data_IF_042608346940
#
_entry.id   IF_042608346940
#
_cell.length_a   1.000
_cell.length_b   1.000
_cell.length_c   1.000
_cell.angle_alpha   90.00
_cell.angle_beta   90.00
_cell.angle_gamma   90.00
#
_symmetry.space_group_name_H-M   'P 1'
#
loop_
_entity.id
_entity.type
_entity.pdbx_description
1 polymer ?
#
# COMPACT_ATOMS: atom_id res chain seq x y z
N UNK A 1 35.32 -24.68 -28.65
CA UNK A 1 36.69 -23.35 -28.68
C UNK A 1 36.67 -23.40 -27.42
N UNK A 2 37.06 -24.69 -25.83
CA UNK A 2 37.07 -24.37 -24.71
C UNK A 2 38.64 -25.57 -24.39
N UNK A 3 39.26 -26.02 -25.20
CA UNK A 3 40.07 -27.32 -25.19
C UNK A 3 41.58 -26.45 -25.18
N UNK A 4 41.74 -25.46 -25.33
CA UNK A 4 43.22 -24.76 -25.63
C UNK A 4 43.94 -24.11 -23.98
N UNK A 5 43.31 -23.99 -23.46
CA UNK A 5 44.26 -23.37 -22.06
C UNK A 5 44.80 -24.31 -20.81
N UNK A 6 44.55 -25.50 -21.14
CA UNK A 6 45.35 -25.94 -20.23
C UNK A 6 46.39 -26.70 -20.34
N UNK A 7 47.24 -26.52 -21.56
CA UNK A 7 48.51 -27.37 -21.90
C UNK A 7 49.69 -26.09 -21.49
N UNK A 8 49.44 -24.97 -20.80
CA UNK A 8 50.53 -24.07 -20.83
C UNK A 8 51.07 -23.78 -19.65
N UNK A 9 50.58 -24.51 -18.92
CA UNK A 9 50.85 -24.30 -16.98
C UNK A 9 52.02 -25.71 -16.84
N UNK A 10 52.64 -26.54 -17.49
CA UNK A 10 53.32 -27.77 -16.80
C UNK A 10 54.55 -28.08 -16.99
N UNK A 11 55.26 -27.06 -17.42
CA UNK A 11 56.98 -27.10 -17.97
C UNK A 11 57.75 -26.01 -16.83
N UNK A 12 57.25 -24.95 -15.91
CA UNK A 12 58.22 -24.05 -15.16
C UNK A 12 58.01 -24.09 -13.84
N UNK A 13 57.57 -24.62 -13.15
CA UNK A 13 57.31 -24.65 -11.41
C UNK A 13 58.25 -25.71 -10.85
N UNK A 14 59.36 -25.63 -10.56
CA UNK A 14 60.22 -26.07 -9.94
C UNK A 14 60.24 -25.49 -8.21
N UNK A 15 59.31 -26.29 -7.62
CA UNK A 15 59.10 -25.86 -5.97
C UNK A 15 60.24 -26.72 -5.47
N UNK A 16 60.82 -25.82 -4.53
CA UNK A 16 61.54 -26.35 -3.23
C UNK A 16 61.07 -27.28 -2.37
N UNK A 17 61.05 -28.34 -2.23
CA UNK A 17 60.96 -29.19 -1.00
C UNK A 17 61.33 -28.53 0.18
N UNK A 18 59.66 -28.29 0.53
CA UNK A 18 59.60 -27.58 1.90
C UNK A 18 59.57 -28.53 2.49
N UNK A 19 60.88 -28.82 3.61
CA UNK A 19 60.44 -29.60 4.84
C UNK A 19 59.31 -29.13 5.88
N UNK A 20 58.46 -30.15 5.91
CA UNK A 20 57.00 -29.35 6.92
C UNK A 20 57.64 -29.48 8.37
N UNK A 21 57.65 -28.28 8.99
CA UNK A 21 58.03 -28.32 10.23
C UNK A 21 56.74 -28.39 11.00
N UNK A 22 56.12 -29.30 11.52
CA UNK A 22 54.87 -29.59 12.57
C UNK A 22 55.08 -28.42 13.51
N UNK A 23 53.76 -27.27 13.85
CA UNK A 23 53.50 -26.67 14.24
C UNK A 23 53.69 -27.02 15.80
N UNK A 24 54.12 -26.42 16.43
CA UNK A 24 54.07 -26.60 18.06
C UNK A 24 53.16 -26.80 18.60
N UNK A 25 52.61 -27.10 19.84
CA UNK A 25 50.87 -27.52 20.36
C UNK A 25 50.30 -26.15 20.57
N UNK A 26 51.28 -25.23 21.16
CA UNK A 26 50.63 -23.93 21.16
C UNK A 26 49.78 -23.00 20.03
N UNK A 27 50.96 -23.31 18.54
CA UNK A 27 50.21 -22.60 17.72
C UNK A 27 48.72 -23.37 17.12
N UNK A 28 48.87 -24.98 17.38
CA UNK A 28 47.58 -25.60 17.01
C UNK A 28 46.26 -25.29 17.89
N UNK A 29 46.51 -25.11 19.17
CA UNK A 29 45.62 -24.82 19.90
C UNK A 29 44.64 -23.11 18.72
N UNK A 30 45.77 -22.29 18.74
CA UNK A 30 45.28 -20.83 18.36
C UNK A 30 44.57 -21.21 16.60
N UNK A 31 45.03 -21.79 15.92
CA UNK A 31 44.40 -22.31 14.63
C UNK A 31 42.90 -22.70 14.95
N UNK A 32 43.03 -24.17 15.84
CA UNK A 32 41.46 -24.32 16.46
C UNK A 32 40.66 -23.13 16.43
N UNK A 33 41.10 -22.55 17.44
CA UNK A 33 40.20 -21.37 17.99
C UNK A 33 39.39 -20.47 17.29
N UNK A 34 40.68 -20.47 15.93
CA UNK A 34 40.13 -19.29 15.01
C UNK A 34 39.27 -20.03 14.04
N UNK A 35 39.30 -21.61 13.41
CA UNK A 35 38.41 -21.83 12.96
C UNK A 35 36.88 -22.08 13.85
N UNK A 36 37.06 -21.93 15.20
CA UNK A 36 35.70 -22.38 16.16
C UNK A 36 35.40 -20.84 15.74
N UNK A 37 35.64 -19.87 15.78
CA UNK A 37 35.25 -18.68 16.20
C UNK A 37 34.74 -17.36 14.92
N UNK A 38 35.39 -18.38 13.45
CA UNK A 38 34.82 -17.53 12.04
C UNK A 38 33.54 -18.05 11.86
N UNK A 39 33.14 -19.37 11.84
CA UNK A 39 31.80 -19.34 11.55
C UNK A 39 30.92 -19.57 12.58
N UNK A 40 30.96 -19.42 14.26
CA UNK A 40 30.20 -18.60 15.44
C UNK A 40 29.83 -17.35 14.88
N UNK A 41 30.93 -15.82 14.72
CA UNK A 41 30.75 -14.96 14.47
C UNK A 41 29.96 -15.32 13.13
N UNK A 42 30.18 -15.64 12.19
CA UNK A 42 29.22 -15.62 11.11
C UNK A 42 28.11 -15.80 11.23
N UNK A 43 27.51 -16.90 11.95
CA UNK A 43 26.34 -17.68 12.67
C UNK A 43 25.52 -16.08 13.42
N UNK A 44 25.79 -15.54 14.16
CA UNK A 44 26.07 -14.71 15.08
C UNK A 44 25.24 -13.30 14.04
N UNK A 45 26.31 -12.89 13.70
CA UNK A 45 26.15 -11.89 12.25
C UNK A 45 25.05 -12.10 11.35
N UNK A 46 24.71 -13.28 11.13
CA UNK A 46 23.73 -13.31 9.92
C UNK A 46 22.38 -13.91 10.95
N UNK A 47 22.42 -14.21 12.26
CA UNK A 47 21.08 -13.92 12.71
C UNK A 47 21.10 -12.60 13.51
N UNK A 48 21.80 -11.61 13.83
CA UNK A 48 21.71 -9.98 14.02
C UNK A 48 21.04 -9.40 13.00
N UNK A 49 21.37 -10.12 11.83
CA UNK A 49 20.92 -9.33 10.20
C UNK A 49 19.41 -9.91 10.20
N UNK A 50 18.53 -10.87 10.75
CA UNK A 50 17.85 -11.20 10.31
C UNK A 50 16.78 -10.62 11.33
N UNK A 51 17.26 -9.95 12.66
CA UNK A 51 16.43 -9.66 13.76
C UNK A 51 15.72 -8.31 13.64
N UNK A 52 16.79 -7.42 13.21
CA UNK A 52 16.58 -5.81 13.01
C UNK A 52 15.64 -5.38 12.09
N UNK A 53 13.97 -5.62 12.85
CA UNK A 53 13.22 -4.83 11.77
C UNK A 53 13.85 -3.56 11.37
N UNK A 54 13.80 -3.44 10.02
CA UNK A 54 13.93 -2.40 9.37
C UNK A 54 12.89 -1.16 10.06
N UNK A 55 14.02 0.05 11.07
CA UNK A 55 12.61 0.79 10.91
C UNK A 55 12.57 1.60 10.35
N UNK A 56 10.94 1.76 10.04
CA UNK A 56 10.78 2.95 8.71
C UNK A 56 11.26 4.11 8.83
N UNK A 57 11.65 4.62 7.98
CA UNK A 57 12.13 6.20 7.95
C UNK A 57 11.05 7.03 8.70
N UNK A 58 11.01 8.03 9.53
CA UNK A 58 9.91 8.82 9.60
C UNK A 58 9.33 9.26 8.74
N UNK A 59 7.82 8.99 8.31
CA UNK A 59 6.55 9.39 7.05
C UNK A 59 6.43 10.68 7.27
N UNK A 60 7.42 11.63 7.03
CA UNK A 60 6.89 12.98 6.71
C UNK A 60 7.11 12.73 4.86
N UNK A 61 6.20 13.32 4.42
CA UNK A 61 5.86 13.21 2.94
C UNK A 61 5.21 12.21 2.04
N UNK A 62 5.77 11.16 1.70
CA UNK A 62 5.08 10.49 0.52
C UNK A 62 4.86 9.04 1.64
N UNK A 63 3.32 8.61 1.26
CA UNK A 63 3.11 6.91 1.51
C UNK A 63 3.64 6.29 0.72
N UNK A 64 4.31 5.24 1.45
CA UNK A 64 5.16 4.08 0.44
C UNK A 64 4.92 2.41 1.21
N UNK A 65 5.14 1.44 0.44
CA UNK A 65 4.60 0.67 0.72
C UNK A 65 6.26 -0.41 0.10
N UNK A 66 6.54 -1.47 1.12
CA UNK A 66 7.35 -2.42 0.90
C UNK A 66 6.43 -3.89 0.87
N UNK A 67 6.66 -4.12 -0.03
CA UNK A 67 6.16 -5.85 -0.63
C UNK A 67 6.77 -6.91 -0.35
N UNK A 68 7.20 -7.38 1.00
CA UNK A 68 7.88 -8.55 1.44
C UNK A 68 7.89 -10.11 1.12
N UNK A 69 6.35 -10.15 0.78
CA UNK A 69 5.78 -11.77 0.51
C UNK A 69 4.71 -11.30 0.21
N UNK A 70 4.19 -12.24 -1.10
CA UNK A 70 2.77 -12.89 -1.50
C UNK A 70 2.17 -12.63 -0.64
N UNK A 71 0.39 -12.33 -0.27
CA UNK A 71 -0.49 -12.59 0.54
C UNK A 71 -0.21 -12.27 2.07
N UNK A 72 0.97 -11.08 2.20
CA UNK A 72 0.80 -10.74 3.23
C UNK A 72 0.80 -9.07 3.35
N UNK A 73 0.29 -8.57 4.65
CA UNK A 73 0.39 -6.79 4.44
C UNK A 73 1.86 -6.32 4.33
N UNK A 74 1.75 -5.56 3.15
CA UNK A 74 2.96 -4.72 3.08
C UNK A 74 3.65 -4.05 4.57
N UNK A 75 4.71 -4.07 4.39
CA UNK A 75 5.51 -2.96 5.62
C UNK A 75 5.30 -1.77 4.76
N UNK A 76 4.50 -0.44 5.88
CA UNK A 76 3.95 0.58 5.59
C UNK A 76 5.63 1.54 6.10
N UNK A 77 5.62 2.76 5.58
CA UNK A 77 6.85 3.40 6.30
C UNK A 77 5.99 4.49 7.27
N UNK A 78 4.73 4.12 7.52
CA UNK A 78 4.26 4.41 9.03
C UNK A 78 3.17 2.78 9.76
N UNK A 79 3.12 3.11 10.74
CA UNK A 79 3.07 1.82 11.68
C UNK A 79 0.95 2.10 11.98
N UNK A 80 0.36 1.24 11.94
CA UNK A 80 -0.70 0.96 12.37
C UNK A 80 -1.22 1.97 13.85
N UNK A 81 -0.20 1.70 14.33
CA UNK A 81 -0.57 2.26 15.62
C UNK A 81 -0.42 4.29 15.67
N UNK A 82 0.87 4.55 14.68
CA UNK A 82 0.88 5.60 14.40
C UNK A 82 -0.35 6.31 13.87
N UNK A 83 -0.38 5.65 12.64
CA UNK A 83 -2.10 6.48 12.37
C UNK A 83 -3.39 5.92 12.97
N UNK A 84 -3.28 5.64 13.79
CA UNK A 84 -4.60 5.18 14.56
C UNK A 84 -4.61 6.63 15.48
N UNK A 85 -3.31 7.13 15.70
CA UNK A 85 -3.49 8.57 16.86
C UNK A 85 -4.05 9.35 16.29
N UNK A 86 -4.39 9.82 14.46
CA UNK A 86 -4.96 10.19 13.96
C UNK A 86 -6.21 10.05 12.87
N UNK A 87 -7.01 9.25 13.39
CA UNK A 87 -8.06 8.20 12.93
C UNK A 87 -7.48 7.93 11.30
N UNK A 88 -5.88 7.49 11.00
CA UNK A 88 -5.88 7.28 9.66
C UNK A 88 -5.77 5.85 9.39
N UNK A 89 -6.50 4.95 8.34
CA UNK A 89 -6.01 3.48 8.04
C UNK A 89 -5.10 3.00 6.74
N UNK A 90 -4.49 2.30 7.31
CA UNK A 90 -4.02 1.74 5.46
C UNK A 90 -4.82 -0.01 5.00
N UNK A 91 -5.00 -1.05 6.61
CA UNK A 91 -5.11 -2.22 6.35
C UNK A 91 -5.89 -2.19 7.56
N UNK A 92 -6.59 -3.47 7.31
CA UNK A 92 -7.14 -4.16 9.08
C UNK A 92 -6.20 -5.32 8.65
N UNK A 93 -5.82 -4.99 9.95
CA UNK A 93 -4.30 -6.12 10.15
C UNK A 93 -4.73 -7.25 11.21
N UNK A 94 -6.77 -7.59 11.24
CA UNK A 94 -7.08 -8.64 11.87
C UNK A 94 -6.52 -9.79 11.24
N UNK A 95 -6.22 -10.19 10.22
CA UNK A 95 -6.51 -11.38 9.41
C UNK A 95 -7.51 -11.78 8.73
N UNK A 96 -8.79 -11.27 9.08
CA UNK A 96 -9.74 -11.34 7.76
C UNK A 96 -10.09 -11.44 6.26
N UNK A 97 -9.80 -12.23 5.52
CA UNK A 97 -10.14 -12.36 4.54
C UNK A 97 -11.35 -11.32 4.01
N UNK A 98 -11.27 -9.67 4.26
CA UNK A 98 -12.31 -8.85 3.52
C UNK A 98 -11.05 -8.24 2.91
N UNK A 99 -11.29 -7.51 1.77
CA UNK A 99 -11.04 -6.60 0.88
C UNK A 99 -12.51 -4.83 0.80
N UNK A 100 -11.50 -4.21 1.41
CA UNK A 100 -11.89 -2.86 0.69
C UNK A 100 -11.21 -1.96 0.00
N UNK A 101 -12.16 -2.08 -0.77
CA UNK A 101 -12.14 -1.62 -2.36
C UNK A 101 -12.16 -0.10 -2.39
N UNK A 102 -11.29 0.67 -2.91
CA UNK A 102 -11.86 2.07 -2.98
C UNK A 102 -10.67 2.45 -4.15
N UNK A 103 -11.46 3.62 -4.89
CA UNK A 103 -10.71 4.33 -6.61
C UNK A 103 -10.85 5.78 -6.06
N UNK A 104 -9.44 6.28 -6.79
CA UNK A 104 -9.32 7.79 -6.90
C UNK A 104 -10.39 8.05 -8.08
N UNK A 105 -11.17 9.54 -8.41
CA UNK A 105 -11.94 9.87 -9.60
C UNK A 105 -11.46 11.31 -9.65
N UNK A 106 -10.34 10.95 -10.11
CA UNK A 106 -9.71 13.21 -10.25
C UNK A 106 -10.55 13.47 -11.49
N UNK A 107 -11.11 13.05 -12.40
CA UNK A 107 -12.01 13.09 -13.74
C UNK A 107 -12.14 12.19 -14.45
N UNK A 108 -13.44 12.09 -15.39
CA UNK A 108 -14.01 10.96 -15.88
C UNK A 108 -13.10 11.01 -17.82
N UNK A 109 -13.10 9.95 -17.93
CA UNK A 109 -13.07 9.41 -19.09
C UNK A 109 -13.57 8.05 -19.79
N UNK A 110 -14.76 8.10 -19.49
CA UNK A 110 -15.74 6.80 -20.29
C UNK A 110 -15.42 5.53 -19.24
N UNK A 111 -14.68 5.64 -18.47
CA UNK A 111 -14.20 4.12 -17.70
C UNK A 111 -15.11 3.91 -16.61
N UNK A 112 -15.57 4.95 -15.85
CA UNK A 112 -16.18 4.52 -14.10
C UNK A 112 -17.69 4.23 -14.91
N UNK A 113 -18.83 3.83 -15.63
CA UNK A 113 -19.91 3.31 -15.73
C UNK A 113 -19.76 1.69 -15.75
N UNK A 114 -18.52 1.30 -16.68
CA UNK A 114 -18.16 0.00 -16.66
C UNK A 114 -18.00 -0.75 -15.44
N UNK A 115 -17.08 0.35 -14.42
CA UNK A 115 -16.50 -0.17 -13.36
C UNK A 115 -17.59 0.24 -12.26
N UNK A 116 -18.92 0.55 -12.85
CA UNK A 116 -19.85 0.49 -11.55
C UNK A 116 -21.03 -0.36 -11.81
N UNK A 117 -20.38 -0.72 -12.86
CA UNK A 117 -21.21 -1.89 -13.59
C UNK A 117 -20.77 -3.16 -12.89
N UNK A 118 -19.44 -3.59 -13.08
CA UNK A 118 -19.00 -4.62 -12.74
C UNK A 118 -18.95 -4.93 -10.95
N UNK A 119 -18.98 -3.87 -10.44
CA UNK A 119 -19.15 -3.35 -8.37
C UNK A 119 -20.90 -4.20 -8.61
N UNK A 120 -21.78 -3.49 -9.70
CA UNK A 120 -23.25 -4.00 -9.01
C UNK A 120 -23.61 -5.36 -9.67
N UNK A 121 -22.67 -6.40 -10.41
CA UNK A 121 -22.80 -6.90 -10.76
C UNK A 121 -22.01 -8.21 -9.53
N UNK A 122 -21.17 -7.95 -8.96
CA UNK A 122 -20.85 -8.66 -7.60
C UNK A 122 -21.37 -8.58 -6.47
N UNK A 123 -22.25 -7.50 -6.32
CA UNK A 123 -22.64 -6.76 -5.15
C UNK A 123 -21.52 -6.47 -4.26
N UNK A 124 -20.62 -5.16 -4.65
CA UNK A 124 -19.51 -5.16 -4.09
C UNK A 124 -19.60 -3.74 -3.65
N UNK A 125 -19.59 -3.40 -2.35
CA UNK A 125 -19.72 -1.98 -2.13
C UNK A 125 -18.12 -1.63 -2.60
N UNK A 126 -18.01 -0.07 -2.58
CA UNK A 126 -15.98 0.70 -2.96
C UNK A 126 -16.99 1.77 -2.32
N UNK A 127 -15.40 2.68 -2.32
CA UNK A 127 -15.79 4.13 -1.69
C UNK A 127 -15.05 4.79 -3.00
N UNK A 128 -15.49 5.85 -3.34
CA UNK A 128 -14.72 6.60 -4.47
C UNK A 128 -14.21 8.40 -3.78
N UNK A 129 -13.30 8.22 -4.06
CA UNK A 129 -12.53 9.55 -3.45
C UNK A 129 -12.48 10.43 -4.43
N UNK A 130 -13.09 11.32 -4.19
CA UNK A 130 -13.76 12.04 -5.48
C UNK A 130 -12.69 13.80 -5.26
N UNK A 131 -12.36 14.74 -6.33
CA UNK A 131 -12.13 15.88 -6.54
C UNK A 131 -13.59 16.51 -6.82
N UNK A 132 -13.02 18.38 -6.55
CA UNK A 132 -14.13 19.42 -7.83
C UNK A 132 -14.43 18.98 -8.74
N UNK A 133 -13.13 18.47 -9.61
CA UNK A 133 -13.65 18.55 -11.34
C UNK A 133 -14.58 17.38 -11.41
N UNK A 134 -14.17 16.04 -10.60
CA UNK A 134 -15.30 15.54 -11.00
C UNK A 134 -16.55 15.45 -10.86
N UNK A 135 -16.87 16.19 -9.57
CA UNK A 135 -18.12 16.49 -8.80
C UNK A 135 -18.75 17.27 -9.92
N UNK A 136 -17.98 18.41 -10.36
CA UNK A 136 -18.44 19.21 -11.74
C UNK A 136 -18.88 18.77 -12.96
N UNK A 137 -18.26 17.66 -13.04
CA UNK A 137 -18.06 17.11 -15.00
C UNK A 137 -19.07 16.37 -14.61
N UNK A 138 -19.08 15.59 -13.65
CA UNK A 138 -19.46 13.89 -13.63
C UNK A 138 -20.56 14.01 -12.94
N UNK A 139 -21.81 14.93 -12.61
CA UNK A 139 -22.77 14.63 -10.94
C UNK A 139 -23.38 13.64 -11.27
N UNK A 140 -24.01 12.96 -12.43
CA UNK A 140 -24.91 11.90 -12.36
C UNK A 140 -23.94 10.39 -11.96
N UNK A 141 -22.94 10.37 -12.92
CA UNK A 141 -21.83 9.26 -12.19
C UNK A 141 -22.21 9.44 -10.34
N UNK A 142 -21.66 10.60 -9.89
CA UNK A 142 -21.90 10.44 -8.28
C UNK A 142 -23.13 10.42 -7.89
N UNK A 143 -24.42 10.72 -8.40
CA UNK A 143 -25.75 10.67 -7.75
C UNK A 143 -25.74 8.75 -8.09
N UNK A 144 -25.20 8.35 -9.25
CA UNK A 144 -25.23 6.60 -9.68
C UNK A 144 -24.58 5.78 -8.29
N UNK A 145 -23.36 6.24 -7.86
CA UNK A 145 -22.41 5.75 -6.97
C UNK A 145 -22.93 5.75 -5.84
N UNK A 146 -23.90 6.77 -5.36
CA UNK A 146 -24.57 6.70 -4.07
C UNK A 146 -25.78 5.85 -4.16
N UNK A 147 -26.67 5.89 -5.38
CA UNK A 147 -27.78 4.87 -5.25
C UNK A 147 -27.42 3.75 -5.38
N UNK A 148 -26.33 3.21 -5.64
CA UNK A 148 -25.83 2.04 -5.88
C UNK A 148 -25.13 1.73 -4.28
N UNK A 149 -24.52 2.40 -3.56
CA UNK A 149 -24.14 1.74 -1.98
C UNK A 149 -23.21 2.41 -1.80
N UNK A 150 -23.11 2.89 -2.72
CA UNK A 150 -21.19 3.40 -2.45
C UNK A 150 -20.81 4.51 -1.92
N UNK A 151 -19.68 4.41 -1.00
CA UNK A 151 -19.34 5.69 -0.30
C UNK A 151 -18.78 6.97 -1.42
N UNK A 152 -19.26 8.05 -1.41
CA UNK A 152 -18.28 9.09 -1.76
C UNK A 152 -17.73 10.03 -1.17
N UNK A 153 -16.27 10.40 -1.05
CA UNK A 153 -15.71 10.40 -0.09
C UNK A 153 -14.88 11.53 -0.84
N UNK A 154 -14.02 12.16 0.45
CA UNK A 154 -13.43 13.32 0.48
C UNK A 154 -11.66 12.86 -0.79
N UNK A 155 -11.61 13.75 -1.61
CA UNK A 155 -10.19 13.32 -2.22
C UNK A 155 -9.57 14.51 -2.66
N UNK A 156 -10.08 16.14 -1.93
CA UNK A 156 -9.88 17.21 -1.51
C UNK A 156 -10.51 18.05 -2.94
N UNK A 157 -10.48 19.62 -3.24
CA UNK A 157 -10.93 20.11 -4.01
C UNK A 157 -10.12 20.17 -5.04
N UNK A 158 -9.14 20.48 -5.27
CA UNK A 158 -8.41 21.11 -5.85
C UNK A 158 -6.93 19.92 -6.45
N UNK A 159 -6.93 18.96 -5.64
CA UNK A 159 -6.16 17.83 -5.52
C UNK A 159 -4.83 18.64 -5.52
N UNK A 160 -4.37 19.06 -4.16
CA UNK A 160 -2.86 19.95 -4.00
C UNK A 160 -1.95 18.74 -3.41
N UNK A 161 -0.65 18.91 -3.65
CA UNK A 161 0.07 18.60 -2.13
C UNK A 161 -0.09 18.74 -0.81
N UNK A 162 -0.92 18.32 -0.29
CA UNK A 162 -2.01 18.60 1.31
C UNK A 162 -0.75 18.74 2.56
N UNK A 163 0.82 17.98 2.42
CA UNK A 163 1.69 18.03 3.04
C UNK A 163 2.39 19.03 3.13
N UNK A 164 2.18 20.18 1.98
CA UNK A 164 2.84 21.75 2.04
C UNK A 164 1.67 22.81 2.21
N UNK A 165 0.62 22.54 2.78
CA UNK A 165 -0.47 23.37 3.29
C UNK A 165 -0.32 23.46 4.92
N UNK A 166 0.83 24.36 5.46
CA UNK A 166 0.47 24.21 6.95
C UNK A 166 -0.42 24.86 7.73
N UNK A 167 -1.18 25.63 7.44
CA UNK A 167 -1.81 26.29 8.01
C UNK A 167 -3.62 26.04 7.61
N UNK A 168 -4.43 25.65 9.10
CA UNK A 168 -5.33 25.03 9.32
C UNK A 168 -6.79 25.50 8.43
N UNK A 169 -6.75 26.60 8.08
CA UNK A 169 -8.10 27.42 6.99
C UNK A 169 -7.61 26.89 5.80
N UNK A 170 -6.64 27.19 5.24
CA UNK A 170 -6.63 26.56 4.10
C UNK A 170 -6.84 25.19 3.87
N UNK A 171 -6.31 24.60 4.57
CA UNK A 171 -6.84 22.67 4.89
C UNK A 171 -7.97 22.72 4.92
N UNK A 172 -8.73 23.36 5.68
CA UNK A 172 -10.10 23.19 5.77
C UNK A 172 -10.58 23.77 4.82
N UNK A 173 -10.39 24.59 4.17
CA UNK A 173 -11.10 25.11 2.72
C UNK A 173 -10.97 23.90 1.62
N UNK A 174 -9.85 23.54 1.49
CA UNK A 174 -9.77 22.58 0.53
C UNK A 174 -10.95 21.58 0.66
N UNK A 175 -11.18 20.64 1.93
CA UNK A 175 -11.96 19.46 2.28
C UNK A 175 -13.76 20.09 2.38
N UNK A 176 -14.16 21.66 2.93
CA UNK A 176 -15.34 21.82 2.93
C UNK A 176 -15.60 22.44 1.88
N UNK A 177 -15.07 22.90 0.84
CA UNK A 177 -15.35 23.16 -0.55
C UNK A 177 -15.88 21.71 -1.30
N UNK A 178 -14.86 20.88 -0.89
CA UNK A 178 -15.78 19.64 -1.96
C UNK A 178 -16.76 19.08 -1.27
N UNK A 179 -16.98 19.20 0.08
CA UNK A 179 -18.19 19.18 0.72
C UNK A 179 -19.41 20.07 0.87
N UNK A 180 -19.61 21.28 0.38
CA UNK A 180 -20.44 21.71 -0.30
C UNK A 180 -20.97 21.60 -1.42
N UNK A 181 -19.86 21.62 -2.42
CA UNK A 181 -20.07 21.26 -4.19
C UNK A 181 -21.30 20.03 -3.84
N UNK A 182 -20.51 18.69 -3.25
CA UNK A 182 -21.45 17.46 -3.20
C UNK A 182 -22.84 17.42 -2.71
N UNK A 183 -22.94 18.33 -1.73
CA UNK A 183 -24.23 18.80 -1.03
C UNK A 183 -24.96 19.29 -1.68
N UNK A 184 -24.53 20.60 -2.64
CA UNK A 184 -25.41 21.22 -3.49
C UNK A 184 -25.69 20.43 -4.62
N UNK A 185 -24.70 19.26 -5.43
CA UNK A 185 -25.37 17.86 -6.28
C UNK A 185 -26.30 16.97 -6.09
N UNK A 186 -25.97 16.73 -4.46
CA UNK A 186 -26.84 15.54 -4.34
C UNK A 186 -27.87 15.66 -3.71
N UNK A 187 -27.82 17.08 -2.28
CA UNK A 187 -29.00 17.08 -1.47
C UNK A 187 -28.02 16.09 -0.09
N UNK A 188 -27.52 16.11 0.01
CA UNK A 188 -27.07 14.61 0.66
C UNK A 188 -25.45 15.02 1.82
N UNK A 189 -25.13 15.28 3.13
CA UNK A 189 -23.98 15.31 3.54
C UNK A 189 -22.98 14.92 3.23
N UNK A 190 -21.74 14.66 2.99
CA UNK A 190 -20.20 13.83 2.38
C UNK A 190 -20.06 13.32 4.06
N UNK A 191 -19.78 11.85 4.21
CA UNK A 191 -19.07 11.75 4.92
C UNK A 191 -17.51 12.27 5.05
N UNK A 192 -17.53 12.04 5.97
CA UNK A 192 -16.02 12.61 6.67
C UNK A 192 -14.83 11.88 6.86
N UNK A 193 -14.92 11.25 5.11
CA UNK A 193 -13.56 10.11 5.01
C UNK A 193 -13.23 11.23 3.95
N UNK A 194 -11.73 11.00 3.85
CA UNK A 194 -10.74 11.83 3.42
C UNK A 194 -9.26 10.46 2.51
N UNK A 195 -8.72 10.77 1.55
CA UNK A 195 -7.73 10.65 1.23
C UNK A 195 -6.75 11.58 0.73
N UNK A 196 -5.48 11.59 1.60
CA UNK A 196 -4.44 12.34 0.85
C UNK A 196 -4.30 12.62 -0.50
N UNK A 197 -4.35 13.61 -1.88
CA UNK A 197 -3.73 13.37 -3.19
C UNK A 197 -2.23 13.13 -3.13
N UNK A 198 -1.82 12.36 -4.17
CA UNK A 198 -0.53 11.41 -4.10
C UNK A 198 -0.36 10.30 -2.60
N UNK A 199 -0.94 10.46 -1.57
CA UNK A 199 -0.61 9.67 -0.51
C UNK A 199 0.51 10.89 0.08
N UNK A 200 0.53 11.88 -0.40
CA UNK A 200 1.26 12.76 0.89
C UNK A 200 0.70 13.73 1.64
N UNK A 201 1.53 13.72 3.14
CA UNK A 201 0.96 14.02 4.25
C UNK A 201 2.18 14.24 4.75
N UNK A 202 1.51 14.87 6.12
CA UNK A 202 2.38 14.95 7.31
C UNK A 202 1.51 14.85 8.62
N UNK A 203 2.60 14.83 9.78
CA UNK A 203 1.48 14.33 10.96
C UNK A 203 0.40 15.75 11.48
N UNK A 204 1.14 17.06 11.10
CA UNK A 204 0.18 18.15 11.12
C UNK A 204 -0.70 18.01 10.31
N UNK A 205 -1.26 17.26 9.20
CA UNK A 205 -2.14 17.44 8.51
C UNK A 205 -3.10 16.24 8.38
N UNK A 206 -2.51 15.23 9.12
CA UNK A 206 -3.23 14.26 9.74
C UNK A 206 -4.00 14.58 10.97
N UNK A 207 -3.55 15.23 12.14
CA UNK A 207 -4.06 16.06 13.14
C UNK A 207 -5.01 16.89 12.77
N UNK A 208 -4.73 17.80 11.57
CA UNK A 208 -5.96 18.59 11.31
C UNK A 208 -7.16 18.23 10.20
N UNK A 209 -6.96 16.75 9.77
CA UNK A 209 -8.15 16.23 9.13
C UNK A 209 -8.66 15.52 10.51
N UNK A 210 -7.94 14.99 11.31
CA UNK A 210 -9.36 14.66 12.98
C UNK A 210 -9.45 15.62 13.24
N UNK A 211 -9.14 16.71 13.77
CA UNK A 211 -9.79 17.75 14.31
C UNK A 211 -10.76 18.16 13.38
N UNK A 212 -11.25 17.82 12.08
CA UNK A 212 -12.20 18.49 11.42
C UNK A 212 -13.05 17.21 11.57
N UNK A 213 -12.65 16.09 12.13
CA UNK A 213 -13.56 14.54 12.37
C UNK A 213 -13.34 13.84 11.00
N UNK A 214 -12.09 13.88 10.65
CA UNK A 214 -12.22 13.30 9.29
C UNK A 214 -11.52 11.94 9.55
N UNK A 215 -12.32 10.80 8.98
CA UNK A 215 -11.16 9.41 9.36
C UNK A 215 -10.33 9.72 7.78
N UNK A 216 -9.00 9.62 7.75
CA UNK A 216 -7.70 9.05 6.45
C UNK A 216 -7.66 7.79 5.99
N UNK A 217 -7.89 7.82 5.09
CA UNK A 217 -7.56 6.33 4.54
C UNK A 217 -6.28 6.27 3.64
N UNK A 218 -5.40 5.77 3.83
CA UNK A 218 -3.98 5.46 2.75
C UNK A 218 -4.87 3.89 2.00
N UNK A 219 -3.66 3.35 1.54
CA UNK A 219 -4.16 1.76 0.97
C UNK A 219 -2.53 0.98 1.40
N UNK A 220 -3.07 -0.47 1.32
CA UNK A 220 -2.16 -1.67 1.48
C UNK A 220 -1.75 -2.22 0.33
N UNK A 221 -2.75 -2.03 -0.76
CA UNK A 221 -2.21 -2.51 -2.20
C UNK A 221 -2.76 -1.07 -3.18
N UNK A 222 -1.42 -1.48 -4.03
CA UNK A 222 -1.55 -0.20 -5.25
C UNK A 222 -0.73 -0.54 -6.49
N UNK A 223 -1.07 -0.10 -7.53
CA UNK A 223 -0.23 -0.24 -8.84
C UNK A 223 -0.34 0.83 -9.29
N UNK A 224 0.34 1.38 -10.46
CA UNK A 224 0.47 2.59 -11.36
C UNK A 224 -0.67 1.84 -12.53
N UNK A 225 -1.45 2.65 -12.56
CA UNK A 225 -2.42 2.41 -13.12
C UNK A 225 -3.50 3.66 -13.32
N UNK A 226 -2.33 5.12 -13.36
CA UNK A 226 -3.08 6.48 -13.47
C UNK A 226 -2.46 7.18 -14.93
N UNK A 227 -1.42 6.65 -15.68
CA UNK A 227 -1.05 7.06 -16.58
C UNK A 227 -2.06 6.96 -18.05
N UNK A 228 -2.99 8.02 -18.92
CA UNK A 228 -3.57 7.37 -19.36
C UNK A 228 -3.03 6.85 -20.84
N UNK A 229 -1.98 7.48 -21.20
CA UNK A 229 -1.21 6.87 -22.55
C UNK A 229 -0.21 5.72 -22.15
N UNK A 230 -0.25 5.21 -21.14
CA UNK A 230 0.92 4.33 -20.32
C UNK A 230 -0.22 3.14 -19.94
N UNK A 231 -1.22 2.99 -20.20
CA UNK A 231 -1.94 1.68 -19.44
C UNK A 231 -1.37 0.22 -19.09
N UNK A 232 -1.35 -0.52 -17.54
CA UNK A 232 -0.22 -1.61 -18.04
C UNK A 232 -1.35 -2.61 -18.48
N UNK A 233 -0.35 -3.79 -18.87
CA UNK A 233 -1.33 -4.87 -19.92
C UNK A 233 -2.21 -5.46 -18.49
N UNK A 234 -3.14 -6.01 -18.99
CA UNK A 234 -4.23 -6.96 -18.11
C UNK A 234 -3.59 -8.31 -17.63
N UNK A 235 -2.49 -8.59 -17.98
CA UNK A 235 -1.31 -9.76 -17.22
C UNK A 235 -0.93 -9.21 -16.31
N UNK A 236 -0.09 -7.70 -16.70
CA UNK A 236 0.81 -7.16 -15.13
C UNK A 236 0.14 -6.47 -13.97
N UNK A 237 -1.62 -6.70 -14.76
CA UNK A 237 -2.15 -5.51 -13.19
C UNK A 237 -2.93 -7.13 -12.63
N UNK A 238 -3.18 -8.44 -13.42
CA UNK A 238 -3.62 -9.17 -12.35
C UNK A 238 -2.67 -9.81 -11.35
N UNK A 239 -1.16 -9.95 -12.04
CA UNK A 239 0.17 -10.43 -11.72
C UNK A 239 0.02 -9.53 -10.05
N UNK A 240 0.09 -8.27 -10.41
CA UNK A 240 0.81 -7.01 -9.10
C UNK A 240 -0.58 -7.15 -8.19
N UNK A 241 -2.10 -7.55 -8.52
CA UNK A 241 -3.33 -7.41 -7.76
C UNK A 241 -3.78 -9.00 -7.10
N UNK A 242 -3.28 -10.01 -7.70
CA UNK A 242 -3.33 -11.03 -7.73
C UNK A 242 -2.22 -11.64 -6.38
N UNK A 243 -1.14 -11.06 -6.52
CA UNK A 243 0.15 -11.85 -5.89
C UNK A 243 0.12 -10.98 -4.32
N UNK A 244 -0.25 -9.40 -4.55
CA UNK A 244 -0.27 -8.57 -3.66
C UNK A 244 -1.56 -8.69 -2.65
N UNK A 245 -2.57 -9.08 -3.16
CA UNK A 245 -4.19 -9.51 -2.24
C UNK A 245 -3.86 -9.83 -0.80
N UNK A 246 -4.04 -9.42 0.13
CA UNK A 246 -3.89 -9.99 1.31
C UNK A 246 -5.03 -9.35 2.59
N UNK A 247 -5.42 -10.01 3.23
CA UNK A 247 -6.27 -10.18 4.05
C UNK A 247 -6.48 -8.90 4.80
N UNK A 248 -7.80 -7.91 5.08
CA UNK A 248 -7.96 -6.77 5.41
C UNK A 248 -6.94 -5.86 4.71
N UNK A 249 -7.14 -6.01 3.02
CA UNK A 249 -6.38 -5.51 2.03
C UNK A 249 -7.67 -3.84 2.08
N UNK A 250 -7.15 -2.43 2.13
CA UNK A 250 -7.92 -1.40 1.58
C UNK A 250 -7.03 -1.38 0.12
N UNK A 251 -7.75 -0.99 -0.99
CA UNK A 251 -7.10 -1.73 -2.50
C UNK A 251 -7.22 0.14 -2.90
N UNK A 252 -6.05 0.45 -3.42
CA UNK A 252 -6.87 1.31 -4.49
C UNK A 252 -6.26 1.56 -5.69
N UNK A 253 -7.46 1.75 -6.57
CA UNK A 253 -7.03 1.80 -7.69
C UNK A 253 -7.92 2.90 -8.53
N UNK A 254 -7.62 3.65 -9.81
CA UNK A 254 -8.04 4.56 -9.95
C UNK A 254 -9.19 4.31 -11.30
N UNK A 255 -10.14 5.04 -11.08
CA UNK A 255 -11.43 5.01 -12.24
C UNK A 255 -11.17 5.45 -13.38
N UNK A 256 -10.05 6.24 -13.82
CA UNK A 256 -9.86 6.76 -14.67
C UNK A 256 -8.73 5.56 -16.04
N UNK A 257 -8.54 4.35 -15.06
CA UNK A 257 -7.81 3.23 -15.65
C UNK A 257 -8.72 2.14 -16.76
N UNK A 258 -8.44 2.48 -18.07
CA UNK A 258 -9.15 1.99 -18.94
C UNK A 258 -8.73 0.28 -18.61
N UNK A 259 -7.55 -0.12 -17.77
CA UNK A 259 -7.54 -1.46 -17.98
C UNK A 259 -8.14 -2.03 -17.03
N UNK A 260 -8.10 -1.15 -15.52
CA UNK A 260 -9.19 -1.48 -14.40
C UNK A 260 -10.86 -1.43 -14.71
N UNK A 261 -10.95 -0.64 -15.71
CA UNK A 261 -12.22 -0.89 -16.64
C UNK A 261 -12.72 -2.25 -17.03
N UNK A 262 -12.02 -2.70 -17.85
CA UNK A 262 -11.87 -4.15 -18.65
C UNK A 262 -11.46 -5.09 -18.00
N UNK A 263 -11.00 -4.90 -16.32
CA UNK A 263 -10.74 -6.65 -15.43
C UNK A 263 -10.84 -6.21 -14.69
N UNK A 264 -11.77 -5.35 -14.10
CA UNK A 264 -12.87 -5.55 -13.11
C UNK A 264 -13.62 -6.69 -12.35
N UNK A 265 -14.55 -7.49 -13.71
CA UNK A 265 -15.14 -7.96 -13.25
C UNK A 265 -14.62 -9.81 -13.12
N UNK A 266 -13.79 -9.44 -14.14
CA UNK A 266 -12.47 -10.94 -13.53
C UNK A 266 -11.82 -10.88 -12.52
N UNK A 267 -11.36 -9.81 -12.32
CA UNK A 267 -10.64 -9.49 -10.58
C UNK A 267 -11.68 -9.65 -9.67
N UNK A 268 -12.55 -9.74 -9.18
CA UNK A 268 -14.03 -9.18 -8.11
C UNK A 268 -14.01 -11.11 -8.71
N UNK A 269 -14.17 -11.53 -9.25
CA UNK A 269 -14.45 -13.24 -9.54
C UNK A 269 -12.95 -14.01 -8.71
N UNK A 270 -12.10 -13.52 -9.17
CA UNK A 270 -10.65 -13.89 -8.47
C UNK A 270 -10.58 -14.32 -7.11
N UNK A 271 -11.06 -12.64 -6.87
CA UNK A 271 -10.50 -12.50 -5.43
C UNK A 271 -11.83 -13.10 -4.37
N UNK A 272 -12.83 -13.54 -4.95
CA UNK A 272 -14.31 -14.40 -4.48
C UNK A 272 -13.46 -15.85 -4.49
N UNK A 273 -13.27 -16.40 -5.31
CA UNK A 273 -12.81 -17.41 -5.58
C UNK A 273 -11.88 -17.93 -4.71
N UNK A 274 -10.60 -16.96 -4.11
CA UNK A 274 -9.56 -17.31 -3.08
C UNK A 274 -10.41 -16.84 -1.88
N UNK A 275 -11.57 -16.75 -1.73
CA UNK A 275 -12.19 -16.76 -0.66
C UNK A 275 -12.02 -15.47 0.07
N UNK A 276 -12.34 -14.05 -0.64
CA UNK A 276 -12.19 -12.87 0.17
C UNK A 276 -13.81 -12.55 0.14
N UNK A 277 -14.05 -11.74 0.95
CA UNK A 277 -15.77 -11.05 0.70
C UNK A 277 -15.00 -9.23 0.99
N UNK A 278 -16.14 -8.61 0.49
CA UNK A 278 -15.98 -7.24 -0.02
C UNK A 278 -16.32 -6.17 1.40
N UNK A 279 -15.80 -5.81 1.76
CA UNK A 279 -16.36 -4.91 3.44
C UNK A 279 -16.52 -2.86 2.79
N UNK A 280 -17.32 -2.67 3.54
CA UNK A 280 -17.64 -1.05 3.68
C UNK A 280 -16.29 -0.57 4.22
N UNK A 281 -15.76 0.79 3.79
CA UNK A 281 -14.53 1.43 4.82
C UNK A 281 -15.49 1.97 6.39
N UNK A 282 -16.61 1.77 6.47
CA UNK A 282 -17.55 2.15 7.73
C UNK A 282 -17.22 0.62 8.68
N UNK A 283 -17.13 -0.20 8.03
CA UNK A 283 -17.06 -1.85 8.57
C UNK A 283 -15.77 -1.75 9.69
N UNK A 284 -14.56 -1.12 8.80
CA UNK A 284 -13.56 -1.12 9.16
C UNK A 284 -13.02 -0.09 10.23
N UNK A 285 -13.95 1.05 9.95
CA UNK A 285 -13.83 1.49 11.30
C UNK A 285 -14.66 1.08 12.59
N UNK A 286 -16.15 0.76 12.61
CA UNK A 286 -16.34 0.21 13.37
C UNK A 286 -15.75 -1.00 13.72
N UNK A 287 -15.28 -1.48 13.35
CA UNK A 287 -14.33 -3.08 14.12
C UNK A 287 -13.29 -2.35 14.91
N UNK A 288 -12.48 -1.17 14.33
CA UNK A 288 -11.33 -0.68 15.25
C UNK A 288 -12.06 -0.13 16.24
N UNK A 289 -13.11 0.49 16.24
CA UNK A 289 -13.53 1.30 17.43
C UNK A 289 -14.08 0.19 18.40
N UNK A 290 -14.88 -1.05 18.25
CA UNK A 290 -14.97 -2.07 18.94
C UNK A 290 -14.14 -2.60 19.86
N UNK A 291 -12.57 -2.89 19.28
CA UNK A 291 -11.92 -3.13 19.64
C UNK A 291 -11.33 -2.69 20.61
N UNK A 292 -10.57 -1.18 20.75
CA UNK A 292 -10.73 -0.25 21.58
C UNK A 292 -11.40 -0.54 23.19
N UNK A 293 -12.81 -0.25 23.07
CA UNK A 293 -13.27 -0.23 24.31
C UNK A 293 -13.29 -1.69 24.92
N UNK A 294 -13.39 -2.89 24.29
CA UNK A 294 -12.75 -3.83 24.97
C UNK A 294 -11.44 -4.01 25.82
N UNK A 295 -10.50 -3.48 24.64
CA UNK A 295 -8.90 -2.68 25.92
C UNK A 295 -8.80 -2.04 26.93
N UNK A 296 -10.02 -1.19 27.07
CA UNK A 296 -10.20 -0.67 28.14
C UNK A 296 -10.63 -0.75 29.39
N UNK A 297 -11.82 -1.99 29.17
CA UNK A 297 -11.69 -2.72 30.53
C UNK A 297 -11.50 -3.92 31.05
#
# INVERSE_FOLDING_TARGET
MIFSFFSFLREHIHLPLCRSRIPSPRRLGTFLLALILLPLSYVLGAFAATVIPAVPASADGNWGLSFQQEGKPPVANATADELKQYNAWYADLSGEKVIYLTFDAGYENGNTSSILDALKKHQVPAAFFVVGNYLETSPDLVKRMISEGHIVANHTYHHPDMSKISDRESFAKELSSLEALYTEITGETMRKYYRPPQGKYSKVNLQMAKDLGYQTFFWSLAYVDWYQDKQPAKKEAFKKLLGRIHPGAIVLLHSTSSTNAAILDELLTKWEEMGYRFGTLEELVQKTAATQSFQQV
#
